data_IF_721896905227
#
_entry.id   IF_721896905227
#
_cell.length_a   1.000
_cell.length_b   1.000
_cell.length_c   1.000
_cell.angle_alpha   90.00
_cell.angle_beta   90.00
_cell.angle_gamma   90.00
#
_symmetry.space_group_name_H-M   'P 1'
#
loop_
_entity.id
_entity.type
_entity.pdbx_description
1 polymer ?
#
# COMPACT_ATOMS: atom_id res chain seq x y z
N UNK A 1 -25.46 -6.20 23.02
CA UNK A 1 -25.78 -7.29 22.59
C UNK A 1 -26.41 -7.78 21.61
N UNK A 2 -27.94 -7.56 21.58
CA UNK A 2 -28.45 -8.14 19.92
C UNK A 2 -27.44 -7.34 18.95
N UNK A 3 -27.14 -5.99 18.76
CA UNK A 3 -26.28 -6.16 17.76
C UNK A 3 -24.73 -6.81 17.45
N UNK A 4 -24.33 -7.20 18.42
CA UNK A 4 -22.96 -7.50 18.74
C UNK A 4 -23.80 -9.18 17.75
N UNK A 5 -24.41 -10.01 18.34
CA UNK A 5 -24.78 -11.10 17.76
C UNK A 5 -25.18 -10.91 16.80
N UNK A 6 -25.95 -10.02 15.65
CA UNK A 6 -26.15 -9.75 14.37
C UNK A 6 -25.06 -9.48 13.37
N UNK A 7 -24.13 -9.05 14.06
CA UNK A 7 -22.69 -8.78 13.48
C UNK A 7 -22.19 -10.07 13.72
N UNK A 8 -21.68 -10.95 14.50
CA UNK A 8 -21.19 -12.01 14.58
C UNK A 8 -21.97 -12.60 13.71
N UNK A 9 -23.11 -13.32 13.10
CA UNK A 9 -23.45 -14.01 12.48
C UNK A 9 -23.51 -13.62 11.09
N UNK A 10 -23.60 -12.34 10.84
CA UNK A 10 -23.25 -11.64 9.58
C UNK A 10 -22.18 -11.80 9.33
N UNK A 11 -20.79 -11.62 9.93
CA UNK A 11 -19.20 -12.20 9.53
C UNK A 11 -19.37 -13.41 9.61
N UNK A 12 -19.69 -14.47 10.47
CA UNK A 12 -19.76 -16.17 10.06
C UNK A 12 -20.35 -16.35 8.80
N UNK A 13 -21.57 -15.58 8.35
CA UNK A 13 -22.20 -16.21 6.81
C UNK A 13 -21.32 -15.64 5.92
N UNK A 14 -20.48 -14.49 6.12
CA UNK A 14 -19.43 -14.12 5.10
C UNK A 14 -18.21 -14.81 5.12
N UNK A 15 -17.83 -15.47 5.96
CA UNK A 15 -16.55 -16.60 6.44
C UNK A 15 -17.30 -17.83 5.44
N UNK A 16 -18.24 -18.31 5.72
CA UNK A 16 -18.40 -19.17 4.82
C UNK A 16 -18.55 -19.27 3.39
N UNK A 17 -19.32 -17.90 2.74
CA UNK A 17 -19.44 -17.82 1.23
C UNK A 17 -18.39 -17.54 0.44
N UNK A 18 -17.51 -16.95 1.23
CA UNK A 18 -16.32 -16.19 0.52
C UNK A 18 -14.76 -17.34 0.61
N UNK A 19 -15.19 -18.29 2.00
CA UNK A 19 -14.37 -19.05 2.33
C UNK A 19 -13.21 -18.17 3.24
N UNK A 20 -12.02 -18.52 4.18
CA UNK A 20 -11.67 -18.29 5.55
C UNK A 20 -10.45 -17.40 5.03
N UNK A 21 -9.88 -17.98 4.00
CA UNK A 21 -8.30 -17.66 3.27
C UNK A 21 -8.55 -16.15 2.59
N UNK A 22 -9.77 -16.17 1.87
CA UNK A 22 -9.98 -15.09 0.86
C UNK A 22 -10.39 -13.88 1.83
N UNK A 23 -11.27 -13.98 2.95
CA UNK A 23 -11.69 -13.20 3.67
C UNK A 23 -10.39 -12.36 4.46
N UNK A 24 -9.69 -13.16 5.11
CA UNK A 24 -8.35 -12.96 5.82
C UNK A 24 -7.56 -12.11 5.34
N UNK A 25 -7.63 -11.69 3.54
CA UNK A 25 -6.51 -11.28 3.17
C UNK A 25 -7.19 -9.87 3.21
N UNK A 26 -8.40 -9.57 3.28
CA UNK A 26 -9.21 -8.13 3.63
C UNK A 26 -9.00 -7.56 4.87
N UNK A 27 -8.17 -6.28 4.78
CA UNK A 27 -8.02 -5.43 5.64
C UNK A 27 -9.03 -4.91 6.94
N UNK A 28 -10.13 -4.63 6.11
CA UNK A 28 -11.45 -4.69 6.61
C UNK A 28 -12.06 -5.60 7.50
N UNK A 29 -12.25 -6.65 6.43
CA UNK A 29 -12.38 -8.03 7.42
C UNK A 29 -11.69 -8.33 8.46
N UNK A 30 -10.76 -8.71 8.38
CA UNK A 30 -9.23 -8.70 9.74
C UNK A 30 -9.41 -7.76 10.96
N UNK A 31 -10.45 -6.30 10.25
CA UNK A 31 -10.34 -5.49 11.48
C UNK A 31 -12.09 -5.63 12.50
N UNK A 32 -12.83 -6.27 11.50
CA UNK A 32 -14.53 -6.50 12.10
C UNK A 32 -13.91 -7.73 12.93
N UNK A 33 -12.84 -8.80 12.47
CA UNK A 33 -12.65 -10.14 13.52
C UNK A 33 -12.16 -9.43 14.61
N UNK A 34 -11.19 -8.91 14.47
CA UNK A 34 -10.66 -7.83 15.93
C UNK A 34 -11.66 -7.19 16.63
N UNK A 35 -12.33 -6.57 16.40
CA UNK A 35 -13.47 -5.89 16.61
C UNK A 35 -14.52 -6.59 17.50
N UNK A 36 -14.95 -7.61 16.53
CA UNK A 36 -15.50 -8.65 17.34
C UNK A 36 -15.15 -9.77 18.33
N UNK A 37 -14.14 -10.32 18.13
CA UNK A 37 -13.23 -10.74 18.93
C UNK A 37 -13.47 -9.97 20.71
N UNK A 38 -13.15 -8.84 20.30
CA UNK A 38 -13.14 -7.89 22.03
C UNK A 38 -14.34 -7.58 22.47
N UNK A 39 -15.19 -7.34 21.85
CA UNK A 39 -16.51 -7.01 21.95
C UNK A 39 -17.01 -8.97 22.62
N UNK A 40 -16.65 -10.17 21.78
CA UNK A 40 -16.76 -11.58 22.69
C UNK A 40 -16.03 -11.64 23.84
N UNK A 41 -14.51 -10.85 23.59
CA UNK A 41 -14.12 -10.94 25.24
C UNK A 41 -14.84 -9.87 26.28
N UNK A 42 -15.14 -8.92 25.90
CA UNK A 42 -15.44 -8.30 27.38
C UNK A 42 -17.12 -8.70 27.54
N UNK A 43 -17.63 -9.33 26.71
CA UNK A 43 -19.08 -10.03 27.41
C UNK A 43 -18.80 -11.17 27.80
N UNK A 44 -17.60 -11.68 27.56
CA UNK A 44 -17.46 -13.31 27.99
C UNK A 44 -16.78 -12.93 29.87
N UNK A 45 -15.79 -12.05 29.99
CA UNK A 45 -15.52 -11.76 31.25
C UNK A 45 -17.26 -11.49 32.04
N UNK A 46 -17.67 -10.01 31.25
CA UNK A 46 -18.90 -9.98 32.38
C UNK A 46 -19.91 -11.14 32.61
N UNK A 47 -20.01 -12.12 31.70
CA UNK A 47 -20.34 -13.13 32.25
C UNK A 47 -20.44 -13.90 33.16
N UNK A 48 -18.67 -14.43 32.92
CA UNK A 48 -17.86 -14.91 34.10
C UNK A 48 -18.17 -13.98 35.23
N UNK A 49 -18.00 -13.22 35.66
CA UNK A 49 -18.31 -12.00 36.62
C UNK A 49 -19.44 -12.87 37.06
N UNK A 50 -20.91 -12.24 36.74
CA UNK A 50 -22.26 -12.95 36.75
C UNK A 50 -22.00 -14.27 37.39
N UNK A 51 -21.30 -15.04 36.66
CA UNK A 51 -21.55 -16.65 37.32
C UNK A 51 -20.73 -16.78 38.22
N UNK A 52 -19.44 -16.07 38.63
CA UNK A 52 -18.70 -15.99 40.12
C UNK A 52 -19.95 -15.40 41.12
N UNK A 53 -20.24 -14.45 40.67
CA UNK A 53 -21.44 -13.90 41.80
C UNK A 53 -22.11 -14.30 42.38
N UNK A 54 -22.77 -14.96 41.63
CA UNK A 54 -23.85 -15.81 41.34
C UNK A 54 -23.38 -17.31 41.98
N UNK A 55 -22.52 -17.85 41.95
CA UNK A 55 -21.77 -18.95 42.54
C UNK A 55 -21.33 -18.83 43.90
N UNK A 56 -20.72 -17.75 44.34
CA UNK A 56 -20.08 -17.30 45.74
C UNK A 56 -21.33 -17.05 46.58
N UNK A 57 -22.26 -15.69 46.06
CA UNK A 57 -23.52 -15.93 46.43
C UNK A 57 -24.45 -17.53 47.09
N UNK A 58 -24.62 -17.71 46.07
CA UNK A 58 -25.49 -19.01 46.51
C UNK A 58 -24.94 -19.80 47.53
N UNK A 59 -23.48 -20.08 47.95
CA UNK A 59 -23.06 -20.40 49.02
C UNK A 59 -22.39 -19.98 50.37
N UNK A 60 -22.65 -18.54 49.86
CA UNK A 60 -22.18 -17.76 51.29
C UNK A 60 -22.93 -16.52 51.14
N UNK A 61 -24.60 -15.97 51.33
CA UNK A 61 -25.07 -15.14 50.63
C UNK A 61 -24.54 -13.66 51.61
N UNK A 62 -23.91 -14.31 52.91
CA UNK A 62 -23.06 -12.88 53.73
C UNK A 62 -21.55 -13.09 53.77
N UNK A 63 -21.26 -13.62 52.38
CA UNK A 63 -19.48 -13.97 52.83
C UNK A 63 -19.38 -13.01 52.09
N UNK A 64 -17.80 -12.34 52.57
CA UNK A 64 -17.02 -11.34 52.20
C UNK A 64 -16.92 -11.62 50.67
N UNK A 65 -16.78 -12.90 49.97
CA UNK A 65 -16.84 -12.18 48.64
C UNK A 65 -17.94 -12.28 47.78
N UNK A 66 -18.92 -12.52 48.50
CA UNK A 66 -20.45 -12.05 47.79
C UNK A 66 -20.63 -10.56 47.88
N UNK A 67 -20.19 -9.97 48.82
CA UNK A 67 -20.22 -8.43 49.04
C UNK A 67 -19.18 -7.74 48.34
N UNK A 68 -18.10 -8.75 47.69
CA UNK A 68 -16.68 -8.13 46.82
C UNK A 68 -17.80 -7.91 45.34
N UNK A 69 -18.37 -9.09 45.07
CA UNK A 69 -18.44 -9.09 43.58
C UNK A 69 -19.73 -8.33 43.48
N UNK A 70 -20.67 -8.03 44.01
CA UNK A 70 -22.44 -6.98 44.30
C UNK A 70 -22.45 -5.85 44.62
N UNK A 71 -21.39 -5.26 45.55
CA UNK A 71 -21.46 -4.42 46.47
C UNK A 71 -20.07 -3.42 46.73
N UNK A 72 -19.47 -3.79 46.13
CA UNK A 72 -17.52 -3.39 46.56
C UNK A 72 -17.53 -1.98 45.69
N UNK A 73 -16.90 -1.07 46.65
CA UNK A 73 -16.75 0.08 45.62
C UNK A 73 -15.72 0.27 44.70
N UNK A 74 -15.62 0.96 43.61
CA UNK A 74 -14.51 0.89 43.11
C UNK A 74 -13.02 1.17 42.97
N UNK A 75 -13.06 1.60 44.54
CA UNK A 75 -11.81 1.87 44.79
C UNK A 75 -11.20 0.48 45.84
N UNK A 76 -12.25 -0.29 45.74
CA UNK A 76 -12.15 -1.61 46.48
C UNK A 76 -11.59 -2.90 45.43
N UNK A 77 -11.92 -2.83 44.38
CA UNK A 77 -11.10 -3.89 43.49
C UNK A 77 -10.06 -3.81 43.21
N UNK A 78 -9.75 -5.07 43.18
CA UNK A 78 -8.26 -5.05 42.45
C UNK A 78 -7.60 -4.76 41.08
N UNK A 79 -6.65 -4.67 40.67
CA UNK A 79 -6.24 -4.09 39.69
C UNK A 79 -6.13 -5.05 38.49
N UNK A 80 -6.19 -6.42 38.46
CA UNK A 80 -6.47 -6.84 37.87
C UNK A 80 -7.83 -8.10 37.50
N UNK A 81 -9.20 -7.46 38.56
CA UNK A 81 -10.62 -7.39 38.56
C UNK A 81 -11.09 -7.40 37.16
N UNK A 82 -11.55 -8.88 37.03
CA UNK A 82 -11.97 -8.79 35.31
C UNK A 82 -13.19 -7.88 34.89
N UNK A 83 -13.70 -6.93 35.55
CA UNK A 83 -14.88 -6.22 35.48
C UNK A 83 -13.87 -4.92 34.66
N UNK A 84 -12.79 -4.15 35.72
CA UNK A 84 -12.10 -3.37 34.96
C UNK A 84 -11.70 -3.47 33.54
N UNK A 85 -11.02 -4.99 33.24
CA UNK A 85 -10.56 -5.73 31.90
C UNK A 85 -11.90 -5.58 31.09
N UNK A 86 -13.17 -5.35 31.55
CA UNK A 86 -14.05 -6.00 30.50
C UNK A 86 -14.46 -4.45 30.09
N UNK A 87 -14.62 -2.96 31.76
CA UNK A 87 -14.72 -2.12 31.19
C UNK A 87 -13.48 -1.70 29.92
N UNK A 88 -12.60 -1.75 30.25
CA UNK A 88 -11.48 -1.12 28.95
C UNK A 88 -11.34 -1.77 27.53
N UNK A 89 -12.07 -2.96 27.73
CA UNK A 89 -11.89 -3.49 26.23
C UNK A 89 -13.32 -3.12 25.58
N UNK A 90 -13.98 -3.11 26.40
CA UNK A 90 -15.30 -2.53 25.75
C UNK A 90 -15.30 -0.71 25.38
N UNK A 91 -14.23 0.06 25.89
CA UNK A 91 -14.24 1.29 25.26
C UNK A 91 -13.00 1.27 24.49
N UNK A 92 -12.40 0.34 24.11
CA UNK A 92 -10.92 0.32 22.98
C UNK A 92 -12.18 -0.34 21.95
N UNK A 93 -12.80 -1.24 22.00
CA UNK A 93 -13.65 -1.77 20.75
C UNK A 93 -14.89 -0.87 20.32
N UNK A 94 -15.51 -0.11 21.19
CA UNK A 94 -16.10 0.96 21.00
C UNK A 94 -15.70 1.67 19.89
N UNK A 95 -14.32 2.60 20.34
CA UNK A 95 -13.60 3.22 19.53
C UNK A 95 -13.14 2.71 18.40
N UNK A 96 -12.68 1.60 18.15
CA UNK A 96 -12.64 0.69 17.09
C UNK A 96 -13.90 0.48 15.66
N UNK A 97 -15.01 0.25 16.46
CA UNK A 97 -16.33 0.11 15.69
C UNK A 97 -16.65 1.48 15.13
N UNK A 98 -16.13 2.72 15.58
CA UNK A 98 -16.49 3.88 14.95
C UNK A 98 -15.33 4.04 13.70
N UNK A 99 -14.07 3.03 13.92
CA UNK A 99 -13.50 3.46 12.73
C UNK A 99 -14.05 2.20 11.38
N UNK A 100 -15.03 1.82 12.06
CA UNK A 100 -15.70 0.67 10.72
C UNK A 100 -16.71 2.03 9.53
N UNK A 101 -16.72 3.05 10.12
CA UNK A 101 -17.80 4.33 9.69
C UNK A 101 -16.81 4.18 7.83
N UNK A 102 -15.27 4.43 7.70
CA UNK A 102 -14.33 4.18 6.66
C UNK A 102 -14.75 3.33 6.28
N UNK A 103 -15.25 1.93 6.10
CA UNK A 103 -15.81 1.49 5.04
C UNK A 103 -17.00 1.80 3.92
N UNK A 104 -17.59 2.54 4.54
CA UNK A 104 -18.64 3.18 3.12
C UNK A 104 -18.22 4.44 2.89
N UNK A 105 -17.00 5.09 2.92
CA UNK A 105 -16.50 6.39 2.60
C UNK A 105 -16.30 6.32 1.21
N UNK A 106 -15.85 4.77 0.64
CA UNK A 106 -15.74 4.85 -0.96
C UNK A 106 -17.05 4.90 -1.93
N UNK A 107 -18.26 4.79 -1.05
CA UNK A 107 -19.33 5.20 -1.87
C UNK A 107 -19.34 6.71 -2.17
N UNK A 108 -18.86 7.47 -1.51
CA UNK A 108 -18.52 8.86 -2.17
C UNK A 108 -17.68 9.37 -2.81
N UNK A 109 -17.26 10.06 -4.13
CA UNK A 109 -16.49 10.33 -4.77
C UNK A 109 -15.30 10.93 -4.13
N UNK A 110 -15.13 12.10 -3.72
CA UNK A 110 -14.08 12.90 -3.08
C UNK A 110 -13.57 12.15 -1.50
N UNK A 111 -14.44 11.53 -1.13
CA UNK A 111 -13.98 10.79 -0.05
C UNK A 111 -13.16 9.48 -0.17
N UNK A 112 -13.74 8.65 -0.99
CA UNK A 112 -13.12 7.54 -1.60
C UNK A 112 -12.08 7.72 -2.29
N UNK A 113 -11.75 8.50 -3.16
CA UNK A 113 -10.61 8.84 -3.92
C UNK A 113 -9.48 8.78 -2.78
N UNK A 114 -9.58 9.72 -1.41
CA UNK A 114 -8.78 10.39 -0.91
C UNK A 114 -8.27 8.81 0.36
N UNK A 115 -9.17 8.04 0.68
CA UNK A 115 -9.18 6.55 1.73
C UNK A 115 -8.52 5.71 1.32
N UNK A 116 -8.54 5.79 -0.73
CA UNK A 116 -8.18 4.56 -0.96
C UNK A 116 -6.41 5.41 -1.33
N UNK A 117 -6.07 6.74 -1.48
CA UNK A 117 -4.77 7.49 -1.58
C UNK A 117 -3.88 7.24 -0.14
N UNK A 118 -5.02 7.09 0.94
CA UNK A 118 -4.31 6.89 2.38
C UNK A 118 -4.15 5.59 2.67
N UNK A 119 -4.87 4.62 2.14
CA UNK A 119 -4.64 3.01 2.19
C UNK A 119 -3.17 2.88 1.39
N UNK A 120 -2.77 3.44 0.57
CA UNK A 120 -1.47 2.92 0.12
C UNK A 120 -0.50 3.52 0.57
N UNK A 121 -0.93 5.16 1.18
CA UNK A 121 0.07 5.51 1.68
C UNK A 121 0.89 5.09 2.96
N UNK A 122 -0.11 3.92 3.48
CA UNK A 122 0.38 3.60 4.83
C UNK A 122 1.53 2.89 4.34
N UNK A 123 1.91 2.01 3.85
CA UNK A 123 2.48 0.91 3.24
C UNK A 123 4.41 1.88 3.10
N UNK A 124 4.24 2.78 2.28
CA UNK A 124 5.37 3.39 2.30
C UNK A 124 5.30 4.30 3.70
N UNK A 125 4.49 4.52 4.52
CA UNK A 125 4.76 5.04 6.08
C UNK A 125 5.13 3.83 7.01
N UNK A 126 4.81 2.07 7.07
CA UNK A 126 4.85 1.45 7.70
C UNK A 126 6.82 1.28 7.43
N UNK A 127 7.41 1.25 6.31
CA UNK A 127 8.65 1.21 5.57
C UNK A 127 9.94 2.38 6.61
N UNK A 128 8.85 3.51 6.49
CA UNK A 128 9.67 4.96 7.24
C UNK A 128 9.10 4.47 8.67
N UNK A 129 8.22 4.00 9.14
CA UNK A 129 7.91 3.80 10.74
C UNK A 129 9.21 2.54 11.37
N UNK A 130 10.03 2.02 10.66
CA UNK A 130 10.20 0.63 10.70
C UNK A 130 11.97 1.59 11.18
N UNK A 131 11.96 2.79 10.64
CA UNK A 131 13.61 3.70 10.19
C UNK A 131 13.83 4.04 12.15
N UNK A 132 12.38 4.68 12.03
CA UNK A 132 11.91 5.67 13.33
C UNK A 132 12.04 4.54 14.44
N UNK A 133 11.36 3.38 14.83
CA UNK A 133 11.29 2.44 15.68
C UNK A 133 13.05 1.55 15.88
N UNK A 134 14.05 1.95 14.62
CA UNK A 134 15.08 1.69 15.02
C UNK A 134 15.90 2.84 15.58
N UNK A 135 16.28 4.01 15.22
CA UNK A 135 16.34 5.21 16.33
C UNK A 135 15.82 5.24 17.89
N UNK A 136 14.71 4.89 17.77
CA UNK A 136 13.87 5.61 18.97
C UNK A 136 14.92 3.97 19.65
N UNK A 137 14.88 3.18 19.68
CA UNK A 137 15.37 1.79 20.39
C UNK A 137 16.86 1.94 20.46
N UNK A 138 17.59 2.65 19.69
CA UNK A 138 18.57 3.07 20.09
C UNK A 138 19.39 3.91 20.87
N UNK A 139 18.27 5.29 21.14
CA UNK A 139 18.47 5.90 21.97
C UNK A 139 17.82 5.58 23.36
N UNK A 140 16.45 4.92 23.37
CA UNK A 140 16.32 4.47 24.31
C UNK A 140 17.16 3.65 25.00
N UNK A 141 17.89 2.40 24.57
CA UNK A 141 19.00 2.02 25.54
C UNK A 141 19.98 2.74 25.52
N UNK A 142 20.30 3.96 24.90
CA UNK A 142 21.47 4.78 25.16
C UNK A 142 21.24 5.49 26.32
N UNK A 143 19.42 5.98 26.30
CA UNK A 143 19.58 7.02 27.59
C UNK A 143 19.03 5.96 28.63
N UNK A 144 18.43 4.64 28.37
CA UNK A 144 18.14 3.81 29.96
C UNK A 144 19.50 3.42 30.22
N UNK A 145 20.60 3.02 29.52
CA UNK A 145 21.77 2.92 30.28
C UNK A 145 22.58 3.92 30.88
N UNK A 146 22.40 4.96 30.43
CA UNK A 146 22.83 6.37 31.71
C UNK A 146 22.75 6.49 32.82
N UNK A 147 20.79 6.47 33.09
CA UNK A 147 20.08 6.74 34.19
C UNK A 147 19.79 5.43 34.78
N UNK A 148 19.94 4.08 34.39
CA UNK A 148 19.92 2.91 35.33
C UNK A 148 20.83 2.74 36.73
N UNK A 149 21.58 4.03 36.72
CA UNK A 149 22.92 3.97 38.02
C UNK A 149 22.07 5.15 39.24
N UNK A 150 21.32 5.99 38.26
CA UNK A 150 20.89 7.52 39.40
C UNK A 150 19.28 7.15 39.29
N UNK A 151 19.01 5.89 39.82
CA UNK A 151 17.26 6.12 39.70
C UNK A 151 16.52 7.00 40.66
N UNK A 152 17.28 8.47 41.41
CA UNK A 152 17.04 9.04 42.27
C UNK A 152 15.40 9.94 42.10
N UNK A 153 15.06 9.50 41.01
CA UNK A 153 13.67 10.01 40.24
C UNK A 153 13.18 9.26 39.44
N UNK A 154 12.36 8.44 39.91
CA UNK A 154 11.71 7.22 39.44
C UNK A 154 11.04 7.79 37.88
N UNK A 155 11.34 8.45 36.88
CA UNK A 155 10.30 9.13 35.78
C UNK A 155 11.55 8.14 34.88
N UNK A 156 13.39 7.79 35.23
CA UNK A 156 13.80 7.63 34.32
C UNK A 156 15.20 6.44 34.63
N UNK A 157 15.13 5.63 33.80
CA UNK A 157 16.43 4.33 34.31
C UNK A 157 15.49 2.73 34.29
N UNK A 158 14.26 2.89 34.33
CA UNK A 158 13.49 1.82 34.09
C UNK A 158 12.92 2.24 31.88
N UNK A 159 12.75 1.10 31.66
CA UNK A 159 12.71 0.62 30.11
C UNK A 159 11.23 0.79 29.99
N UNK A 160 10.85 0.80 30.47
CA UNK A 160 9.10 1.44 30.34
C UNK A 160 8.66 2.84 30.35
N UNK A 161 9.11 3.11 31.44
CA UNK A 161 9.31 4.84 31.46
C UNK A 161 9.75 5.36 30.67
N UNK A 162 11.37 5.11 30.64
CA UNK A 162 12.02 5.72 29.69
C UNK A 162 11.92 5.56 28.08
N UNK A 163 10.84 5.02 27.74
CA UNK A 163 10.31 4.00 26.54
C UNK A 163 9.10 5.35 26.09
N UNK A 164 8.53 5.74 27.03
CA UNK A 164 7.25 6.80 27.53
C UNK A 164 7.55 7.94 27.42
N UNK A 165 8.56 8.26 28.13
CA UNK A 165 9.44 9.71 28.16
C UNK A 165 9.74 9.46 26.47
N UNK A 166 10.88 9.26 25.94
CA UNK A 166 10.73 9.20 24.37
C UNK A 166 9.77 9.00 23.71
N UNK A 167 9.09 8.51 23.60
CA UNK A 167 7.08 8.50 23.13
C UNK A 167 6.90 10.12 23.66
N UNK A 168 6.90 10.67 24.32
CA UNK A 168 5.94 12.01 24.42
C UNK A 168 6.71 12.87 23.71
N UNK A 169 8.43 12.82 24.10
CA UNK A 169 8.81 13.80 23.47
C UNK A 169 9.17 13.79 22.07
N UNK A 170 8.82 12.64 21.14
CA UNK A 170 8.41 12.86 19.61
C UNK A 170 7.61 13.86 19.45
N UNK A 171 6.43 13.67 20.28
CA UNK A 171 5.23 15.07 19.77
C UNK A 171 5.64 15.97 20.76
N UNK A 172 6.53 16.55 21.57
CA UNK A 172 7.14 17.70 22.01
C UNK A 172 6.02 17.98 23.48
N UNK A 173 5.10 16.65 23.97
CA UNK A 173 4.69 17.41 25.52
C UNK A 173 5.67 17.17 26.12
N UNK A 174 7.14 16.71 26.27
CA UNK A 174 7.64 16.30 27.46
C UNK A 174 8.76 17.30 27.89
N UNK A 175 9.29 17.77 28.63
CA UNK A 175 9.65 18.72 29.24
C UNK A 175 11.78 18.23 29.16
N UNK A 176 12.55 18.88 29.47
CA UNK A 176 14.18 19.04 29.36
C UNK A 176 14.40 18.47 30.86
N UNK A 177 13.48 19.69 31.56
CA UNK A 177 14.11 19.07 33.22
C UNK A 177 14.09 17.88 33.80
N UNK A 178 13.23 16.95 33.43
CA UNK A 178 12.86 15.30 33.42
C UNK A 178 14.40 14.47 33.60
N UNK A 179 15.57 15.03 32.54
CA UNK A 179 16.87 14.96 31.57
C UNK A 179 17.88 15.52 32.92
N UNK A 180 17.64 15.64 34.05
CA UNK A 180 18.90 16.99 35.01
C UNK A 180 18.90 16.25 36.01
N UNK A 181 20.17 15.77 36.41
CA UNK A 181 20.90 15.04 37.38
C UNK A 181 21.78 16.80 37.72
N UNK A 182 21.58 16.84 39.03
CA UNK A 182 21.66 18.57 39.17
C UNK A 182 23.06 18.07 40.37
N UNK A 183 23.40 16.68 40.38
CA UNK A 183 24.21 16.17 41.45
C UNK A 183 25.50 15.59 40.65
N UNK A 184 25.28 15.22 39.32
CA UNK A 184 26.12 14.80 38.34
C UNK A 184 26.38 15.63 37.00
N UNK A 185 27.99 16.24 37.07
CA UNK A 185 27.69 16.86 35.98
C UNK A 185 28.06 16.25 34.66
N UNK A 186 28.85 15.28 34.48
CA UNK A 186 29.00 14.61 33.28
C UNK A 186 27.73 13.55 32.76
N UNK A 187 27.37 12.83 33.96
CA UNK A 187 25.96 12.38 32.93
C UNK A 187 25.21 12.94 32.79
N UNK A 188 24.71 14.24 33.26
CA UNK A 188 23.64 15.70 32.99
C UNK A 188 24.06 16.08 31.85
N UNK A 189 25.34 16.28 31.76
CA UNK A 189 25.66 16.86 30.34
C UNK A 189 25.40 16.14 29.13
N UNK A 190 25.62 14.98 29.49
CA UNK A 190 25.86 13.55 28.15
C UNK A 190 24.45 13.30 28.25
N UNK A 191 23.34 13.46 29.17
CA UNK A 191 21.85 13.04 29.04
C UNK A 191 21.07 14.29 28.13
N UNK A 192 21.40 15.55 28.81
CA UNK A 192 21.25 16.76 27.64
C UNK A 192 21.87 16.60 25.98
N UNK A 193 23.07 16.44 26.12
CA UNK A 193 23.59 16.37 25.04
C UNK A 193 22.49 14.94 24.35
N UNK A 194 22.18 13.94 24.99
CA UNK A 194 21.58 13.23 23.91
C UNK A 194 20.25 13.45 23.90
N UNK A 195 19.43 13.71 24.55
CA UNK A 195 18.37 14.38 24.60
C UNK A 195 17.97 15.58 23.18
N UNK A 196 19.01 16.30 23.13
CA UNK A 196 19.11 17.49 22.58
C UNK A 196 19.45 16.78 20.79
N UNK A 197 20.08 15.84 20.96
CA UNK A 197 20.71 15.52 19.59
C UNK A 197 19.13 14.54 19.42
N UNK A 198 18.51 13.86 19.95
CA UNK A 198 17.70 12.84 19.88
C UNK A 198 16.06 13.90 19.33
N UNK A 199 15.69 14.46 19.79
CA UNK A 199 14.76 15.98 19.45
C UNK A 199 15.36 16.82 18.27
N UNK A 200 16.34 16.74 17.46
CA UNK A 200 16.83 17.32 16.35
C UNK A 200 16.58 16.35 15.57
N UNK A 201 17.40 15.26 15.67
CA UNK A 201 16.93 13.71 14.28
C UNK A 201 15.67 13.86 14.37
N UNK A 202 14.81 13.73 15.37
CA UNK A 202 13.40 13.18 15.64
C UNK A 202 12.09 14.30 15.36
N UNK A 203 12.38 15.38 15.62
CA UNK A 203 11.65 16.39 15.15
C UNK A 203 11.76 17.18 13.86
N UNK A 204 13.54 17.51 13.94
CA UNK A 204 13.98 18.44 12.84
C UNK A 204 14.33 17.16 11.30
N UNK A 205 14.61 16.78 11.49
CA UNK A 205 15.11 15.60 10.36
C UNK A 205 14.05 14.67 10.08
N UNK A 206 13.49 13.50 11.19
CA UNK A 206 12.39 12.10 10.54
C UNK A 206 11.10 12.90 10.02
N UNK A 207 10.65 14.09 10.98
CA UNK A 207 9.23 14.61 10.58
C UNK A 207 9.37 15.53 9.12
N UNK A 208 10.19 15.95 8.78
CA UNK A 208 10.28 16.97 8.06
C UNK A 208 10.60 15.81 6.36
N UNK A 209 11.35 14.71 7.14
CA UNK A 209 11.12 13.62 5.82
C UNK A 209 10.19 12.40 5.53
N UNK A 210 9.64 12.67 6.72
CA UNK A 210 8.17 11.78 6.94
C UNK A 210 6.99 12.66 6.03
N UNK A 211 7.02 13.84 5.98
CA UNK A 211 6.23 14.90 5.56
C UNK A 211 6.60 14.84 3.95
N UNK A 212 7.69 14.86 3.64
CA UNK A 212 8.05 14.95 1.85
C UNK A 212 8.71 13.86 1.55
N UNK A 213 8.31 12.41 2.34
CA UNK A 213 7.44 11.14 1.47
C UNK A 213 6.03 11.43 1.68
N UNK A 214 5.12 11.50 2.41
CA UNK A 214 4.14 11.51 2.62
C UNK A 214 3.58 12.54 1.33
N UNK A 215 3.48 13.52 0.70
CA UNK A 215 3.57 14.23 -0.34
C UNK A 215 4.11 13.66 -1.53
N UNK A 216 5.24 13.33 -1.62
CA UNK A 216 5.18 12.85 -2.99
C UNK A 216 4.91 11.52 -3.24
N UNK A 217 4.53 10.55 -2.59
CA UNK A 217 3.59 9.48 -2.14
C UNK A 217 2.13 9.62 -2.95
N UNK A 218 1.67 10.97 -2.07
CA UNK A 218 0.13 11.22 -2.30
C UNK A 218 0.27 11.80 -4.03
N UNK A 219 1.27 12.41 -3.98
CA UNK A 219 1.06 12.39 -5.64
C UNK A 219 0.89 11.82 -6.62
N UNK A 220 1.83 10.83 -6.58
CA UNK A 220 2.21 9.70 -6.93
C UNK A 220 1.08 8.90 -7.29
N UNK A 221 0.29 8.33 -6.21
CA UNK A 221 -0.91 7.25 -5.57
C UNK A 221 -2.44 8.19 -6.81
N UNK A 222 -2.22 9.76 -6.36
CA UNK A 222 -3.39 9.92 -6.98
C UNK A 222 -3.62 10.02 -8.94
N UNK A 223 -2.85 9.56 -9.37
CA UNK A 223 -3.15 9.83 -10.42
C UNK A 223 -3.49 8.38 -10.79
N UNK A 224 -3.20 7.02 -10.27
CA UNK A 224 -3.96 6.51 -10.70
C UNK A 224 -5.32 5.73 -9.72
N UNK A 225 -5.50 6.53 -8.48
CA UNK A 225 -6.39 6.42 -7.44
C UNK A 225 -7.94 6.41 -8.42
N UNK A 226 -8.28 7.18 -8.72
CA UNK A 226 -9.51 6.85 -9.49
C UNK A 226 -9.81 5.36 -9.96
N UNK A 227 -9.01 4.72 -10.68
CA UNK A 227 -9.47 3.45 -11.43
C UNK A 227 -9.63 2.53 -10.25
N UNK A 228 -8.44 2.67 -9.12
CA UNK A 228 -8.85 1.77 -7.98
C UNK A 228 -9.93 2.17 -6.85
N UNK A 229 -10.38 3.30 -6.54
CA UNK A 229 -11.36 3.99 -6.15
C UNK A 229 -13.00 3.01 -6.91
N UNK A 230 -12.66 3.69 -8.28
CA UNK A 230 -13.82 2.89 -9.07
C UNK A 230 -14.21 1.05 -8.79
N UNK A 231 -12.59 0.46 -8.22
CA UNK A 231 -12.90 -1.09 -8.42
C UNK A 231 -13.46 -1.12 -6.70
N UNK A 232 -13.03 -0.17 -6.35
CA UNK A 232 -13.54 -0.80 -4.75
C UNK A 232 -14.78 -0.17 -4.15
N UNK A 233 -15.45 0.75 -5.17
CA UNK A 233 -16.20 1.28 -4.87
C UNK A 233 -17.65 0.16 -6.11
N UNK A 234 -17.09 -0.42 -6.59
CA UNK A 234 -17.54 -1.74 -7.51
C UNK A 234 -17.70 -3.12 -6.52
N UNK A 235 -16.87 -3.25 -6.05
CA UNK A 235 -17.03 -4.37 -5.13
C UNK A 235 -17.85 -3.95 -4.33
N UNK A 236 -17.60 -2.86 -3.11
CA UNK A 236 -18.81 -2.61 -2.36
C UNK A 236 -19.85 -2.75 -2.73
N UNK A 237 -20.51 -2.32 -3.78
CA UNK A 237 -21.83 -2.38 -4.57
C UNK A 237 -22.64 -3.93 -4.96
N UNK A 238 -20.78 -5.03 -5.37
CA UNK A 238 -21.06 -5.93 -5.50
C UNK A 238 -21.30 -6.71 -4.43
N UNK A 239 -20.95 -6.57 -3.24
CA UNK A 239 -21.42 -7.15 -2.15
C UNK A 239 -22.68 -7.42 -1.66
N UNK A 240 -23.50 -5.69 -2.18
CA UNK A 240 -25.06 -5.81 -1.62
C UNK A 240 -25.59 -6.33 -2.57
N UNK A 241 -25.22 -6.37 -3.80
CA UNK A 241 -25.98 -7.98 -4.97
C UNK A 241 -26.17 -9.12 -4.57
N UNK A 242 -25.13 -9.87 -3.64
CA UNK A 242 -25.35 -11.23 -4.16
C UNK A 242 -26.54 -11.39 -2.65
N UNK A 243 -27.49 -12.18 -3.16
CA UNK A 243 -28.32 -12.73 -2.99
C UNK A 243 -27.89 -13.24 -1.37
N UNK A 244 -28.52 -12.88 -0.05
CA UNK A 244 -28.68 -13.33 1.16
C UNK A 244 -28.47 -12.84 2.15
N UNK A 245 -27.73 -11.40 2.18
CA UNK A 245 -27.80 -10.40 3.04
C UNK A 245 -28.46 -9.09 3.20
N UNK A 246 -30.06 -9.35 3.23
CA UNK A 246 -31.02 -8.56 2.66
C UNK A 246 -31.53 -7.78 3.97
N UNK A 247 -31.54 -8.04 5.07
CA UNK A 247 -31.87 -7.60 6.23
C UNK A 247 -30.72 -6.79 6.53
N UNK A 248 -30.24 -5.40 7.41
CA UNK A 248 -29.40 -4.99 8.27
C UNK A 248 -28.87 -5.30 9.76
N UNK A 249 -27.81 -5.82 10.26
CA UNK A 249 -27.78 -5.75 11.71
C UNK A 249 -28.29 -4.59 12.36
N UNK A 250 -29.24 -5.17 13.49
CA UNK A 250 -29.70 -6.22 13.99
C UNK A 250 -30.40 -7.63 13.67
N UNK A 251 -31.60 -6.44 12.61
CA UNK A 251 -32.34 -7.90 12.18
C UNK A 251 -32.49 -8.85 11.15
N UNK A 252 -31.34 -9.27 10.75
CA UNK A 252 -30.85 -10.51 10.75
C UNK A 252 -31.15 -11.09 11.20
N UNK A 253 -30.73 -11.71 12.85
CA UNK A 253 -31.40 -12.76 13.49
C UNK A 253 -32.76 -13.24 13.35
N UNK A 254 -33.34 -12.14 13.05
CA UNK A 254 -35.14 -12.81 12.83
C UNK A 254 -34.78 -13.43 11.76
N UNK A 255 -35.41 -14.67 11.95
CA UNK A 255 -35.56 -15.39 10.85
C UNK A 255 -37.05 -15.72 10.01
N UNK A 256 -36.65 -15.52 9.09
CA UNK A 256 -38.11 -15.62 7.80
C UNK A 256 -38.83 -16.26 8.14
N UNK A 257 -40.25 -15.58 8.83
CA UNK A 257 -41.46 -16.35 9.03
C UNK A 257 -41.89 -17.64 8.63
N UNK A 258 -41.12 -17.92 7.58
CA UNK A 258 -40.99 -18.81 6.86
C UNK A 258 -40.19 -19.78 7.28
N UNK A 259 -39.17 -19.57 7.38
CA UNK A 259 -38.07 -20.22 8.03
C UNK A 259 -38.18 -21.23 9.53
N UNK A 260 -38.75 -19.64 10.51
CA UNK A 260 -39.25 -20.19 11.60
C UNK A 260 -40.54 -21.59 11.62
N UNK A 261 -41.25 -21.43 10.52
CA UNK A 261 -42.42 -22.25 10.29
C UNK A 261 -41.59 -23.57 9.67
N UNK A 262 -40.71 -23.74 8.79
CA UNK A 262 -40.03 -24.75 8.22
C UNK A 262 -39.37 -25.56 9.98
N UNK A 263 -38.39 -24.58 10.34
CA UNK A 263 -37.29 -25.13 11.55
C UNK A 263 -38.57 -25.70 12.53
N UNK A 264 -39.86 -24.69 12.86
CA UNK A 264 -40.67 -25.16 14.28
C UNK A 264 -41.27 -26.71 13.29
N UNK A 265 -41.84 -27.05 12.66
CA UNK A 265 -42.16 -28.05 11.60
C UNK A 265 -41.16 -29.19 11.88
N UNK A 266 -39.83 -28.87 11.71
CA UNK A 266 -38.55 -29.99 11.52
C UNK A 266 -38.44 -30.10 13.12
N UNK A 267 -38.34 -29.40 13.96
CA UNK A 267 -38.25 -29.96 15.59
C UNK A 267 -39.28 -30.51 16.13
N UNK A 268 -40.67 -30.13 15.80
CA UNK A 268 -41.96 -30.85 16.05
C UNK A 268 -41.51 -32.58 15.28
N UNK A 269 -41.25 -32.69 14.05
CA UNK A 269 -40.86 -33.72 13.67
C UNK A 269 -39.79 -34.85 13.93
N UNK A 270 -38.99 -34.02 14.41
CA UNK A 270 -38.03 -34.91 15.28
C UNK A 270 -38.32 -35.32 16.75
N UNK A 271 -39.18 -34.48 17.10
CA UNK A 271 -39.85 -34.57 18.90
C UNK A 271 -41.02 -35.86 18.64
N UNK A 272 -42.17 -35.28 17.62
CA UNK A 272 -42.75 -36.60 17.06
C UNK A 272 -42.29 -37.36 16.23
N UNK A 273 -41.41 -38.87 17.06
CA UNK A 273 -40.65 -40.16 16.13
C UNK A 273 -41.44 -40.95 15.11
N UNK A 274 -42.30 -40.18 14.96
CA UNK A 274 -43.88 -40.83 14.18
C UNK A 274 -44.03 -40.59 12.42
N UNK A 275 -42.70 -39.99 12.05
CA UNK A 275 -42.76 -40.18 10.58
C UNK A 275 -41.38 -40.35 9.48
N UNK A 276 -40.98 -41.08 10.01
CA UNK A 276 -39.79 -41.84 8.87
C UNK A 276 -40.66 -42.16 8.07
N UNK A 277 -41.68 -42.00 7.29
CA UNK A 277 -42.29 -42.77 5.91
C UNK A 277 -42.48 -41.62 4.76
N UNK A 278 -41.74 -40.62 4.45
CA UNK A 278 -41.90 -39.58 3.80
C UNK A 278 -40.97 -38.70 3.45
N UNK A 279 -39.92 -39.60 2.43
CA UNK A 279 -39.14 -38.22 1.99
C UNK A 279 -38.57 -39.35 0.49
N UNK A 280 -39.31 -39.07 -0.44
CA UNK A 280 -38.20 -38.69 -1.58
C UNK A 280 -37.96 -37.52 -1.60
N UNK A 281 -36.61 -37.13 -2.12
CA UNK A 281 -35.69 -36.32 -1.88
C UNK A 281 -36.26 -35.63 -2.83
N UNK A 282 -36.95 -34.49 -2.85
CA UNK A 282 -37.19 -32.92 -3.58
C UNK A 282 -36.13 -32.10 -3.25
N UNK A 283 -35.32 -31.39 -4.04
CA UNK A 283 -33.92 -30.74 -3.88
C UNK A 283 -34.87 -29.44 -2.96
N UNK A 284 -33.79 -28.91 -2.29
CA UNK A 284 -34.36 -28.00 -1.06
C UNK A 284 -33.69 -26.57 -1.96
N UNK A 285 -34.10 -26.02 -3.16
CA UNK A 285 -34.83 -24.76 -3.63
C UNK A 285 -35.18 -25.06 -4.83
N UNK A 286 -36.16 -23.58 -4.78
CA UNK A 286 -36.53 -23.38 -5.89
C UNK A 286 -35.42 -23.37 -6.94
N UNK A 287 -35.51 -23.78 -8.14
CA UNK A 287 -34.20 -23.47 -9.28
C UNK A 287 -34.35 -21.70 -9.48
N UNK A 288 -33.55 -21.36 -9.38
CA UNK A 288 -33.37 -19.84 -9.66
C UNK A 288 -34.08 -19.33 -10.80
N UNK A 289 -35.19 -18.83 -10.86
CA UNK A 289 -35.80 -18.87 -11.82
C UNK A 289 -34.76 -18.11 -13.76
N UNK A 290 -34.10 -19.07 -13.68
CA UNK A 290 -33.42 -18.51 -15.41
C UNK A 290 -35.17 -18.86 -15.76
N UNK A 291 -35.47 -17.83 -16.46
CA UNK A 291 -36.37 -17.72 -17.81
C UNK A 291 -36.42 -18.64 -18.27
N UNK A 292 -36.92 -20.23 -18.14
CA UNK A 292 -37.13 -21.03 -19.05
C UNK A 292 -38.70 -21.48 -19.02
N UNK A 293 -39.51 -21.35 -19.89
CA UNK A 293 -40.71 -21.65 -20.10
C UNK A 293 -40.72 -23.49 -19.36
N UNK A 294 -41.47 -23.70 -18.52
CA UNK A 294 -42.10 -25.14 -18.95
C UNK A 294 -42.85 -25.27 -19.78
N UNK A 295 -42.12 -25.56 -20.58
CA UNK A 295 -43.11 -26.15 -22.18
C UNK A 295 -42.55 -26.06 -23.49
N UNK A 296 -41.37 -25.93 -23.43
CA UNK A 296 -40.37 -26.09 -24.10
C UNK A 296 -39.45 -27.36 -24.55
N UNK A 297 -39.56 -28.33 -24.96
CA UNK A 297 -39.26 -29.63 -25.40
C UNK A 297 -38.03 -29.35 -26.02
N UNK A 298 -36.74 -29.67 -25.59
CA UNK A 298 -35.45 -29.39 -26.64
C UNK A 298 -35.21 -28.34 -27.34
N UNK A 299 -35.09 -26.97 -27.32
CA UNK A 299 -35.04 -26.06 -27.93
C UNK A 299 -33.79 -25.46 -28.12
N UNK A 300 -33.36 -24.37 -29.16
CA UNK A 300 -32.24 -23.97 -29.67
C UNK A 300 -31.66 -23.03 -28.72
N UNK A 301 -31.76 -23.11 -27.40
CA UNK A 301 -31.16 -22.03 -26.54
C UNK A 301 -30.31 -21.94 -26.31
N UNK A 302 -29.38 -23.11 -25.03
CA UNK A 302 -28.34 -23.01 -24.81
C UNK A 302 -27.37 -22.84 -25.95
N UNK A 303 -27.54 -22.51 -27.12
CA UNK A 303 -25.97 -22.86 -28.35
C UNK A 303 -26.46 -21.63 -28.47
N UNK A 304 -27.79 -20.71 -28.92
CA UNK A 304 -27.87 -19.69 -29.25
C UNK A 304 -27.41 -18.14 -28.06
N UNK A 305 -27.34 -18.83 -26.69
CA UNK A 305 -26.54 -17.80 -25.85
C UNK A 305 -25.12 -17.86 -25.84
N UNK A 306 -24.65 -19.00 -26.09
CA UNK A 306 -23.10 -18.97 -26.73
C UNK A 306 -22.74 -18.80 -27.54
N UNK A 307 -23.61 -18.88 -28.97
CA UNK A 307 -23.47 -18.12 -30.17
C UNK A 307 -23.54 -16.76 -29.88
N UNK A 308 -24.69 -16.47 -28.67
CA UNK A 308 -24.59 -14.48 -28.81
C UNK A 308 -23.09 -13.55 -28.34
N UNK A 309 -22.94 -14.78 -27.02
CA UNK A 309 -21.49 -14.12 -26.47
C UNK A 309 -20.48 -14.21 -27.47
N UNK A 310 -20.61 -15.33 -27.91
CA UNK A 310 -19.00 -15.69 -29.34
C UNK A 310 -19.42 -14.25 -30.07
N UNK A 311 -20.85 -14.48 -30.82
CA UNK A 311 -20.65 -12.95 -31.89
C UNK A 311 -20.42 -12.08 -31.24
N UNK A 312 -20.47 -11.18 -29.63
CA UNK A 312 -20.02 -10.00 -29.36
C UNK A 312 -18.45 -9.91 -29.25
N UNK A 313 -18.17 -11.55 -28.37
CA UNK A 313 -16.76 -11.35 -28.43
C UNK A 313 -15.63 -11.38 -29.71
N UNK A 314 -16.34 -11.82 -30.78
CA UNK A 314 -15.67 -11.61 -32.30
C UNK A 314 -15.62 -10.57 -32.59
N UNK A 315 -16.90 -9.63 -32.45
CA UNK A 315 -17.35 -8.50 -32.35
C UNK A 315 -15.78 -7.54 -31.95
N UNK A 316 -16.16 -7.62 -30.47
CA UNK A 316 -15.02 -6.90 -29.82
C UNK A 316 -13.79 -6.99 -29.82
N UNK A 317 -13.03 -8.21 -30.95
CA UNK A 317 -11.87 -8.16 -31.24
C UNK A 317 -11.39 -7.59 -32.12
N UNK A 318 -12.71 -7.89 -33.36
CA UNK A 318 -12.40 -7.19 -34.32
C UNK A 318 -12.27 -5.92 -34.28
N UNK A 319 -13.13 -5.06 -33.68
CA UNK A 319 -13.07 -3.88 -32.88
C UNK A 319 -11.56 -3.00 -32.20
N UNK A 320 -10.93 -4.38 -31.46
CA UNK A 320 -9.87 -4.25 -30.89
C UNK A 320 -8.67 -4.04 -31.98
N UNK A 321 -8.55 -5.22 -32.50
CA UNK A 321 -7.80 -5.20 -33.96
C UNK A 321 -7.40 -3.70 -34.55
N UNK A 322 -8.75 -3.73 -35.16
CA UNK A 322 -9.11 -2.25 -36.21
C UNK A 322 -8.17 -1.18 -35.37
N UNK A 323 -8.64 -0.88 -34.03
CA UNK A 323 -8.36 0.33 -33.73
C UNK A 323 -6.93 -0.07 -33.20
N UNK A 324 -6.80 -0.75 -32.77
CA UNK A 324 -5.05 -1.15 -32.44
C UNK A 324 -4.43 -1.06 -33.39
N UNK A 325 -4.74 -1.47 -34.52
CA UNK A 325 -4.10 -1.08 -35.92
C UNK A 325 -3.61 0.42 -36.42
N UNK A 326 -4.96 0.89 -36.11
CA UNK A 326 -5.00 2.45 -36.39
C UNK A 326 -4.34 3.32 -35.15
N UNK A 327 -4.09 3.04 -34.00
CA UNK A 327 -3.01 3.81 -32.98
C UNK A 327 -1.31 3.63 -33.13
N UNK A 328 -1.17 1.94 -33.91
CA UNK A 328 -0.06 1.67 -34.60
C UNK A 328 0.23 2.40 -35.63
N UNK A 329 -0.44 2.48 -36.68
CA UNK A 329 -0.57 3.58 -37.96
C UNK A 329 -0.20 4.97 -37.87
N UNK A 330 -0.88 5.73 -36.81
CA UNK A 330 -1.07 7.05 -36.67
C UNK A 330 0.67 7.46 -35.59
N UNK A 331 1.19 6.47 -34.29
CA UNK A 331 2.23 6.47 -34.22
C UNK A 331 3.26 6.43 -35.03
N UNK A 332 3.49 5.55 -35.98
CA UNK A 332 4.58 5.14 -36.73
C UNK A 332 3.98 6.70 -37.64
N UNK A 333 2.78 7.26 -38.28
CA UNK A 333 3.02 8.60 -39.28
C UNK A 333 3.65 9.58 -38.20
N UNK A 334 3.22 9.75 -36.38
CA UNK A 334 4.08 10.96 -35.87
C UNK A 334 5.75 10.28 -35.87
N UNK A 335 6.06 9.63 -35.55
CA UNK A 335 7.44 9.14 -35.84
C UNK A 335 8.20 9.47 -37.41
N UNK A 336 7.66 8.99 -38.20
CA UNK A 336 7.47 9.23 -39.31
C UNK A 336 7.97 10.86 -39.57
N UNK A 337 6.68 11.87 -39.26
CA UNK A 337 6.80 12.87 -38.98
C UNK A 337 8.16 13.75 -38.53
N UNK A 338 8.38 13.39 -37.37
CA UNK A 338 9.30 14.04 -36.52
C UNK A 338 10.63 13.39 -36.76
N UNK A 339 11.09 12.43 -37.81
CA UNK A 339 11.93 12.28 -38.27
C UNK A 339 12.36 12.85 -39.63
N UNK A 340 11.63 13.24 -40.29
CA UNK A 340 11.09 14.42 -41.25
C UNK A 340 11.62 15.90 -41.09
N UNK A 341 11.31 16.16 -39.99
CA UNK A 341 11.62 17.63 -39.20
C UNK A 341 12.78 17.54 -39.15
N UNK A 342 13.57 16.28 -38.19
CA UNK A 342 14.83 16.65 -37.97
C UNK A 342 15.49 16.48 -39.14
N UNK A 343 15.35 15.65 -40.07
CA UNK A 343 16.46 15.39 -41.61
C UNK A 343 16.20 16.60 -41.80
N UNK A 344 14.78 17.29 -42.19
CA UNK A 344 14.67 18.81 -42.55
C UNK A 344 15.31 20.08 -41.61
N UNK A 345 15.54 20.18 -40.78
CA UNK A 345 16.63 20.58 -39.62
C UNK A 345 18.43 20.54 -40.39
N UNK A 346 18.30 19.26 -40.53
CA UNK A 346 19.94 18.63 -40.97
C UNK A 346 20.20 19.54 -42.00
N UNK A 347 19.15 19.23 -43.24
CA UNK A 347 19.77 19.47 -44.39
C UNK A 347 19.74 21.20 -44.46
N UNK A 348 18.58 22.09 -43.45
CA UNK A 348 18.97 23.81 -43.99
C UNK A 348 19.88 24.19 -42.93
N UNK A 349 20.50 23.20 -42.05
CA UNK A 349 22.10 23.74 -41.37
C UNK A 349 23.42 22.87 -42.25
N UNK A 350 23.09 21.71 -43.05
CA UNK A 350 23.91 21.56 -44.13
C UNK A 350 23.94 23.04 -45.07
N UNK A 351 22.85 23.03 -45.90
CA UNK A 351 22.71 24.34 -46.99
C UNK A 351 23.53 25.39 -46.30
N UNK A 352 23.29 25.93 -45.07
CA UNK A 352 23.50 27.25 -44.14
C UNK A 352 25.32 27.17 -43.85
N UNK A 353 26.00 25.88 -43.73
CA UNK A 353 26.95 25.21 -44.22
C UNK A 353 28.20 25.72 -45.21
N UNK A 354 27.37 25.00 -46.55
CA UNK A 354 27.56 24.92 -47.58
C UNK A 354 27.61 26.78 -48.17
N UNK A 355 26.92 27.08 -47.83
CA UNK A 355 26.18 28.60 -48.37
C UNK A 355 27.62 29.58 -47.48
N UNK A 356 28.06 29.35 -46.23
CA UNK A 356 28.93 29.83 -45.59
C UNK A 356 30.70 29.18 -46.23
N UNK A 357 30.52 28.24 -46.93
CA UNK A 357 32.08 27.68 -47.26
C UNK A 357 32.25 28.35 -48.71
N UNK A 358 30.67 28.67 -49.66
CA UNK A 358 30.86 29.12 -50.71
C UNK A 358 31.30 30.68 -50.36
N UNK A 359 30.94 31.58 -49.57
CA UNK A 359 31.38 32.95 -49.18
C UNK A 359 32.49 33.05 -49.19
N UNK A 360 32.74 32.11 -48.43
CA UNK A 360 34.81 32.16 -47.94
C UNK A 360 35.57 31.73 -49.19
N UNK A 361 34.78 30.78 -50.18
CA UNK A 361 35.67 30.81 -51.80
C UNK A 361 35.45 31.86 -52.34
N UNK A 362 34.50 32.57 -52.74
CA UNK A 362 33.79 33.91 -52.98
C UNK A 362 34.79 34.84 -52.87
N UNK A 363 35.14 35.01 -51.24
CA UNK A 363 35.72 35.92 -51.05
C UNK A 363 37.66 36.45 -51.24
N UNK A 364 38.05 35.01 -51.72
CA UNK A 364 39.15 34.77 -52.29
C UNK A 364 40.35 35.62 -51.57
N UNK A 365 40.46 34.79 -50.39
CA UNK A 365 41.81 34.76 -49.25
C UNK A 365 42.15 33.75 -49.54
N UNK A 366 43.47 33.62 -50.47
CA UNK A 366 44.86 32.60 -50.25
C UNK A 366 45.80 32.80 -49.13
N UNK A 367 45.63 31.68 -48.26
CA UNK A 367 47.32 31.35 -47.98
C UNK A 367 47.95 29.80 -48.54
N UNK A 368 49.15 30.28 -49.08
CA UNK A 368 50.25 28.72 -49.41
C UNK A 368 49.93 28.18 -48.54
N UNK A 369 49.81 26.63 -49.18
CA UNK A 369 49.93 25.69 -48.09
C UNK A 369 50.87 25.27 -47.24
N UNK A 370 50.56 24.46 -46.01
CA UNK A 370 51.94 23.08 -45.42
C UNK A 370 51.45 22.10 -45.71
N UNK A 371 51.97 21.03 -46.37
CA UNK A 371 51.90 19.72 -46.87
C UNK A 371 50.72 18.89 -46.17
N UNK A 372 50.04 17.90 -47.30
CA UNK A 372 49.83 16.59 -46.99
C UNK A 372 48.68 16.07 -46.24
N UNK A 373 47.53 16.58 -46.66
CA UNK A 373 46.51 15.65 -47.27
C UNK A 373 44.90 16.44 -47.53
N UNK A 374 44.67 16.18 -48.32
CA UNK A 374 43.54 16.66 -49.61
C UNK A 374 42.34 16.86 -48.70
N UNK A 375 42.22 18.48 -48.86
CA UNK A 375 40.18 18.43 -48.30
C UNK A 375 39.43 17.61 -48.51
N UNK A 376 39.26 16.94 -49.80
CA UNK A 376 38.73 16.13 -50.25
C UNK A 376 38.59 14.90 -49.53
N UNK A 377 39.97 14.25 -48.95
CA UNK A 377 40.11 12.99 -48.34
C UNK A 377 39.42 13.94 -46.97
N UNK A 378 39.36 14.46 -46.24
CA UNK A 378 38.64 14.96 -44.95
C UNK A 378 37.18 14.94 -45.32
N UNK A 379 36.50 15.66 -46.13
CA UNK A 379 35.33 15.51 -46.87
C UNK A 379 34.69 14.26 -46.89
N UNK A 380 35.43 13.67 -48.27
CA UNK A 380 35.03 12.33 -48.14
C UNK A 380 35.02 11.30 -46.97
N UNK A 381 35.88 11.29 -46.00
CA UNK A 381 35.70 10.84 -44.36
C UNK A 381 35.09 11.39 -43.66
N UNK A 382 34.61 12.67 -43.28
CA UNK A 382 33.34 13.61 -42.84
C UNK A 382 31.94 13.04 -43.53
N UNK A 383 31.84 12.89 -44.53
CA UNK A 383 30.46 12.74 -45.15
C UNK A 383 30.57 11.01 -45.04
N UNK A 384 31.56 10.17 -45.60
CA UNK A 384 31.32 8.77 -44.97
C UNK A 384 30.94 8.52 -43.87
N UNK A 385 31.17 9.07 -42.31
CA UNK A 385 31.15 8.78 -41.54
C UNK A 385 29.39 9.30 -40.79
N UNK A 386 29.16 10.37 -41.39
CA UNK A 386 27.40 11.18 -41.26
C UNK A 386 26.69 9.73 -42.09
N UNK A 387 26.64 8.79 -42.74
CA UNK A 387 26.29 8.33 -43.54
C UNK A 387 25.90 6.73 -42.75
N UNK A 388 27.19 6.55 -41.93
CA UNK A 388 27.27 4.88 -41.32
C UNK A 388 26.13 5.37 -40.03
N UNK A 389 26.09 6.33 -39.32
CA UNK A 389 24.79 6.54 -38.63
C UNK A 389 23.99 6.34 -39.00
N UNK A 390 23.12 5.89 -40.21
CA UNK A 390 21.47 6.10 -40.80
C UNK A 390 21.24 4.75 -41.33
N UNK A 391 22.05 3.35 -40.73
CA UNK A 391 21.71 2.38 -40.93
C UNK A 391 20.74 1.57 -40.03
N UNK A 392 19.73 1.03 -40.73
CA UNK A 392 18.73 0.13 -39.27
C UNK A 392 19.63 -0.34 -38.11
N UNK A 393 18.63 -0.02 -36.79
CA UNK A 393 19.46 -1.16 -35.67
C UNK A 393 19.27 -2.50 -36.23
N UNK A 394 19.91 -3.47 -36.67
CA UNK A 394 19.88 -4.98 -36.73
C UNK A 394 19.54 -5.23 -35.23
N UNK A 395 18.56 -6.18 -35.29
CA UNK A 395 17.33 -6.59 -33.95
C UNK A 395 18.49 -7.58 -33.54
N UNK A 396 19.16 -7.51 -32.28
CA UNK A 396 19.46 -8.76 -31.46
C UNK A 396 18.42 -9.64 -31.26
N UNK A 397 18.22 -11.13 -32.13
CA UNK A 397 17.75 -12.14 -31.95
C UNK A 397 18.87 -13.08 -31.28
N UNK A 398 18.47 -13.79 -30.22
CA UNK A 398 18.64 -14.59 -28.99
C UNK A 398 19.64 -15.41 -30.02
N UNK A 399 21.18 -16.04 -29.60
CA UNK A 399 21.68 -17.43 -30.28
C UNK A 399 21.32 -18.28 -28.98
N UNK A 400 20.51 -19.16 -30.04
CA UNK A 400 19.85 -20.24 -29.21
C UNK A 400 20.88 -21.24 -30.52
N UNK A 401 21.80 -21.65 -29.15
CA UNK A 401 23.18 -22.96 -29.12
C UNK A 401 22.67 -24.46 -28.82
N UNK A 402 22.87 -25.28 -29.75
CA UNK A 402 23.06 -26.27 -30.07
C UNK A 402 22.46 -27.71 -31.06
N UNK A 403 23.24 -28.07 -31.09
CA UNK A 403 24.30 -29.16 -30.68
C UNK A 403 24.50 -29.67 -32.10
N UNK A 404 26.37 -30.29 -32.46
CA UNK A 404 26.85 -31.04 -32.59
C UNK A 404 27.72 -31.06 -34.17
N UNK A 405 29.23 -31.42 -33.53
CA UNK A 405 29.77 -32.29 -34.22
C UNK A 405 30.92 -32.74 -33.19
N UNK A 406 31.26 -34.24 -32.93
CA UNK A 406 31.39 -34.99 -32.37
C UNK A 406 33.00 -35.17 -32.87
N UNK A 407 34.03 -35.34 -32.40
CA UNK A 407 35.49 -35.67 -32.89
C UNK A 407 36.52 -35.88 -32.02
N UNK A 408 36.59 -37.06 -31.54
CA UNK A 408 37.36 -38.16 -30.88
C UNK A 408 38.90 -37.49 -29.88
N UNK A 409 39.07 -37.48 -28.69
CA UNK A 409 40.16 -38.31 -28.64
C UNK A 409 40.23 -37.65 -27.04
N UNK A 410 40.33 -38.81 -25.95
CA UNK A 410 40.96 -39.50 -25.05
C UNK A 410 41.98 -38.42 -24.49
N UNK A 411 41.73 -37.96 -22.92
CA UNK A 411 42.63 -38.13 -22.02
C UNK A 411 41.99 -38.53 -20.42
N UNK A 412 42.41 -39.62 -19.69
CA UNK A 412 42.18 -40.34 -18.52
C UNK A 412 43.06 -39.86 -17.63
N UNK A 413 42.58 -39.75 -16.40
CA UNK A 413 43.18 -39.48 -14.82
C UNK A 413 44.65 -38.85 -14.36
N UNK A 414 43.48 -38.66 -12.97
CA UNK A 414 44.33 -38.20 -11.79
C UNK A 414 45.45 -36.90 -11.71
N UNK A 415 44.70 -36.52 -10.26
CA UNK A 415 45.95 -35.58 -9.40
C UNK A 415 45.16 -34.90 -8.82
N UNK A 416 45.05 -35.44 -7.16
CA UNK A 416 44.73 -34.92 -5.98
C UNK A 416 45.70 -33.93 -5.77
N UNK A 417 45.49 -32.63 -5.36
CA UNK A 417 46.40 -32.22 -3.88
C UNK A 417 45.72 -30.81 -3.35
N UNK A 418 45.74 -30.88 -1.47
CA UNK A 418 45.43 -29.88 -1.07
C UNK A 418 45.05 -28.45 -0.71
N UNK A 419 44.50 -27.29 -0.14
CA UNK A 419 44.88 -27.07 1.03
C UNK A 419 45.74 -25.20 0.98
N UNK A 420 45.08 -24.20 1.36
CA UNK A 420 45.63 -23.41 2.57
C UNK A 420 46.94 -22.63 2.35
N UNK A 421 46.28 -21.25 2.42
CA UNK A 421 47.22 -19.55 2.64
C UNK A 421 46.58 -18.57 2.18
N UNK A 422 45.97 -17.74 2.70
CA UNK A 422 45.79 -16.21 3.07
C UNK A 422 46.65 -15.67 2.53
N UNK A 423 47.11 -14.48 2.49
CA UNK A 423 48.13 -13.50 2.66
C UNK A 423 48.15 -12.25 1.34
N UNK A 424 47.06 -10.81 1.61
CA UNK A 424 47.51 -9.92 1.17
C UNK A 424 49.33 -9.56 1.95
N UNK A 425 49.70 -8.54 1.17
CA UNK A 425 49.24 -7.09 1.39
C UNK A 425 49.87 -5.98 0.06
N UNK A 426 49.58 -4.94 -0.13
CA UNK A 426 49.77 -3.66 -0.32
C UNK A 426 50.77 -3.41 -1.27
N UNK A 427 50.75 -2.11 -1.65
CA UNK A 427 51.73 -1.17 -1.85
C UNK A 427 51.29 -0.19 -3.49
N UNK A 428 50.99 0.93 -4.01
CA UNK A 428 50.94 2.24 -3.43
C UNK A 428 50.39 3.00 -4.41
N UNK A 429 50.18 4.23 -3.29
CA UNK A 429 49.59 5.66 -3.35
C UNK A 429 49.76 6.32 -4.54
N UNK A 430 48.78 7.32 -5.13
CA UNK A 430 48.90 8.74 -5.73
C UNK A 430 47.86 9.31 -6.02
N UNK A 431 47.40 10.15 -5.22
CA UNK A 431 45.90 11.42 -5.31
C UNK A 431 46.86 12.61 -6.25
N UNK A 432 45.92 13.86 -6.54
CA UNK A 432 45.26 14.28 -6.01
C UNK A 432 44.69 15.20 -7.17
N UNK A 433 43.33 15.34 -6.77
CA UNK A 433 42.38 16.65 -7.11
C UNK A 433 41.39 16.51 -7.33
N UNK A 434 40.27 17.73 -6.98
CA UNK A 434 39.05 18.12 -6.60
C UNK A 434 39.15 19.46 -7.55
N UNK A 435 38.02 20.44 -7.42
CA UNK A 435 36.47 20.00 -8.07
C UNK A 435 36.09 20.87 -9.28
N UNK A 436 34.59 20.93 -8.98
CA UNK A 436 33.66 21.75 -10.17
C UNK A 436 32.72 20.69 -11.09
N UNK A 437 31.36 21.15 -10.58
CA UNK A 437 30.57 22.81 -11.25
C UNK A 437 30.24 22.09 -12.41
N UNK A 438 29.09 21.61 -12.84
CA UNK A 438 28.70 22.49 -14.38
C UNK A 438 27.10 22.89 -14.08
N UNK A 439 26.99 23.97 -14.29
CA UNK A 439 25.61 25.16 -14.41
C UNK A 439 24.82 24.54 -15.61
N UNK A 440 23.41 24.61 -15.00
CA UNK A 440 22.49 25.16 -16.26
C UNK A 440 22.05 25.97 -16.02
N UNK A 441 22.35 26.46 -16.93
CA UNK A 441 21.51 28.02 -17.90
C UNK A 441 20.17 27.63 -18.15
N UNK A 442 19.11 28.71 -17.27
CA UNK A 442 17.56 28.52 -17.78
C UNK A 442 17.51 30.31 -18.28
N UNK A 443 17.09 30.55 -19.51
CA UNK A 443 16.69 31.52 -20.11
C UNK A 443 15.49 32.38 -19.15
N UNK A 444 15.48 33.89 -19.11
CA UNK A 444 14.65 34.88 -18.54
C UNK A 444 14.04 35.72 -19.79
N UNK A 445 13.23 35.80 -19.69
CA UNK A 445 12.37 37.07 -20.16
C UNK A 445 11.72 37.73 -19.80
N UNK A 446 12.01 38.62 -19.54
CA UNK A 446 11.17 40.08 -18.97
C UNK A 446 10.52 40.74 -19.94
N UNK A 447 9.28 41.25 -19.52
CA UNK A 447 8.58 42.78 -20.03
C UNK A 447 7.49 42.62 -20.11
N UNK A 448 6.51 43.53 -19.54
CA UNK A 448 6.51 45.14 -19.15
C UNK A 448 5.22 45.36 -18.49
N UNK A 449 5.31 46.22 -17.28
CA UNK A 449 4.07 46.43 -16.25
C UNK A 449 2.84 47.18 -17.53
N UNK A 450 1.46 47.38 -16.68
CA UNK A 450 0.25 48.02 -17.06
C UNK A 450 -0.87 47.72 -15.48
N UNK A 451 -0.50 49.40 -14.52
CA UNK A 451 -1.73 49.50 -13.91
C UNK A 451 -3.35 49.04 -13.81
N UNK A 452 -3.34 48.79 -12.47
CA UNK A 452 -4.90 48.60 -11.79
C UNK A 452 -5.27 49.68 -11.64
N UNK A 453 -6.86 49.95 -12.23
CA UNK A 453 -7.58 51.09 -11.37
C UNK A 453 -8.24 49.86 -10.01
N UNK A 454 -8.70 51.14 -9.35
CA UNK A 454 -9.56 51.60 -7.91
C UNK A 454 -11.04 51.04 -7.89
N UNK A 455 -11.29 50.02 -7.28
CA UNK A 455 -12.93 49.95 -7.00
C UNK A 455 -13.68 50.73 -6.51
N UNK A 456 -14.44 51.38 -6.42
CA UNK A 456 -14.98 52.49 -5.95
C UNK A 456 -16.42 51.87 -6.10
N UNK A 457 -17.02 52.44 -4.36
CA UNK A 457 -18.39 51.86 -3.69
C UNK A 457 -19.54 52.30 -4.60
N UNK A 458 -20.79 51.99 -4.92
CA UNK A 458 -21.94 52.55 -5.23
C UNK A 458 -22.84 51.56 -4.73
N UNK A 459 -23.84 51.55 -3.35
CA UNK A 459 -25.10 50.87 -3.54
C UNK A 459 -26.37 51.77 -4.55
N UNK A 460 -26.93 50.54 -4.77
CA UNK A 460 -28.70 50.96 -4.29
C UNK A 460 -29.00 49.19 -4.53
#
# INVERSE_FOLDING_TARGET
>A
MVWVIGFLWFECKEVWIEGLRSYLLDWWNFLDVVILSLYLAAFALRLLLAGLAHVHCRDAPNGAACHYFTTAERSEWRTEDPQFLAEVLFAVTSMLSFTRLAYILPAHESLGTLQISIGRMIDDMIRFMFILMIILTAFLCGLNNIYVPYQETERLGNFNETFQFLFWTMFGMEEHSVVDMPQFLVPEFVGRALYGIFTIVMVIVLLNMLIAMITNSFQKIEDDADVEWKFARSKLYLSYFREGLTLPVPFNILPSPKALFYLLRRIFCFICCCCSCCKTKKPDYPPIPTFANPGAGAGPGEGERGSYRLRVIKALVQRYIETARREFEETRRKDLGNRLTELTKTVSRLQSEVAGVRRTLEEGGTPRPPAGASVLSRYITRVRNSFQNLGPPIPETPELTVPGLVGTQVSSETGLRDAGGARTPASGESGPSSPAHVLVHREQESEAAGDLPQEEDLGI
#
